data_IF_581659491429
#
_entry.id   IF_581659491429
#
_cell.length_a   1.000
_cell.length_b   1.000
_cell.length_c   1.000
_cell.angle_alpha   90.00
_cell.angle_beta   90.00
_cell.angle_gamma   90.00
#
_symmetry.space_group_name_H-M   'P 1'
#
loop_
_entity.id
_entity.type
_entity.pdbx_description
1 polymer ?
#
# COMPACT_ATOMS: atom_id res chain seq x y z
N UNK A 1 49.11 29.07 17.48
CA UNK A 1 49.00 28.74 15.88
C UNK A 1 47.54 26.99 16.20
N UNK A 2 46.83 27.68 15.34
CA UNK A 2 45.41 26.77 14.78
C UNK A 2 45.52 25.83 13.78
N UNK A 3 45.95 24.93 13.99
CA UNK A 3 46.16 23.73 13.04
C UNK A 3 44.84 23.43 12.04
N UNK A 4 43.80 24.26 12.62
CA UNK A 4 42.16 23.28 11.72
C UNK A 4 42.04 24.50 10.58
N UNK A 5 43.25 25.53 10.52
CA UNK A 5 42.47 26.63 9.71
C UNK A 5 43.59 26.25 8.41
N UNK A 6 43.86 25.02 8.07
CA UNK A 6 44.73 24.42 7.29
C UNK A 6 43.45 24.26 6.03
N UNK A 7 43.76 24.91 4.88
CA UNK A 7 42.88 25.08 3.57
C UNK A 7 42.52 22.91 2.69
N UNK A 8 43.60 22.11 3.16
CA UNK A 8 43.18 20.92 3.41
C UNK A 8 42.98 20.22 4.72
N UNK A 9 42.06 21.10 5.23
CA UNK A 9 41.42 20.37 6.62
C UNK A 9 40.27 19.77 6.19
N UNK A 10 39.43 20.87 5.22
CA UNK A 10 38.00 20.11 4.14
C UNK A 10 38.79 19.29 3.24
N UNK A 11 39.59 18.85 2.76
CA UNK A 11 39.76 17.84 1.81
C UNK A 11 40.06 16.80 2.54
N UNK A 12 40.43 16.69 3.52
CA UNK A 12 40.87 15.30 4.63
C UNK A 12 39.64 14.38 4.61
N UNK A 13 38.65 14.72 4.51
CA UNK A 13 36.71 14.02 4.48
C UNK A 13 36.23 14.06 3.70
N UNK A 14 36.52 14.77 2.63
CA UNK A 14 35.66 15.09 1.53
C UNK A 14 35.02 13.36 1.17
N UNK A 15 35.65 12.21 1.16
CA UNK A 15 34.96 11.15 -0.06
C UNK A 15 34.01 11.18 1.43
N UNK A 16 34.12 10.77 3.17
CA UNK A 16 33.46 10.17 3.66
C UNK A 16 32.38 10.90 3.68
N UNK A 17 32.38 12.64 3.45
CA UNK A 17 31.33 13.85 3.56
C UNK A 17 30.68 13.14 1.97
N UNK A 18 31.03 13.11 1.14
CA UNK A 18 30.23 13.17 0.06
C UNK A 18 29.61 11.81 -0.09
N UNK A 19 30.04 10.82 1.05
CA UNK A 19 29.34 9.25 0.54
C UNK A 19 28.33 9.20 1.66
N UNK A 20 28.31 10.15 2.73
CA UNK A 20 27.18 10.40 3.78
C UNK A 20 25.89 11.16 3.10
N UNK A 21 26.20 12.26 2.58
CA UNK A 21 25.35 13.21 2.02
C UNK A 21 24.72 12.34 0.54
N UNK A 22 25.26 11.45 -0.38
CA UNK A 22 24.98 10.77 -1.29
C UNK A 22 23.88 9.49 -0.83
N UNK A 23 24.66 8.82 0.26
CA UNK A 23 23.58 8.25 1.05
C UNK A 23 22.33 9.50 1.61
N UNK A 24 22.46 9.94 1.89
CA UNK A 24 21.30 10.69 3.04
C UNK A 24 20.16 11.19 2.27
N UNK A 25 21.18 11.67 0.51
CA UNK A 25 19.81 11.93 -0.13
C UNK A 25 19.51 10.99 -1.23
N UNK A 26 19.93 10.02 -1.49
CA UNK A 26 19.58 8.58 -1.51
C UNK A 26 18.45 7.63 -1.15
N UNK A 27 18.21 8.19 0.78
CA UNK A 27 17.90 8.12 1.67
C UNK A 27 16.43 8.17 1.46
N UNK A 28 16.48 10.07 1.39
CA UNK A 28 15.61 11.15 1.50
C UNK A 28 14.86 10.88 0.29
N UNK A 29 15.05 10.94 -0.92
CA UNK A 29 14.72 10.26 -2.25
C UNK A 29 14.24 8.95 -2.15
N UNK A 30 14.51 8.29 -1.93
CA UNK A 30 14.24 6.33 -1.97
C UNK A 30 12.64 6.55 -0.99
N UNK A 31 12.71 7.21 0.19
CA UNK A 31 11.93 7.65 0.85
C UNK A 31 10.83 7.88 0.71
N UNK A 32 10.98 9.40 -0.20
CA UNK A 32 9.78 10.14 -0.73
C UNK A 32 9.08 9.66 -1.75
N UNK A 33 9.91 9.01 -2.47
CA UNK A 33 9.73 8.15 -4.24
C UNK A 33 8.43 6.86 -4.04
N UNK A 34 9.41 6.45 -3.07
CA UNK A 34 9.02 4.74 -2.87
C UNK A 34 8.27 4.72 -1.73
N UNK A 35 7.96 5.89 -0.82
CA UNK A 35 6.92 5.70 0.41
C UNK A 35 5.82 6.04 -0.09
N UNK A 36 5.63 7.22 -0.56
CA UNK A 36 4.53 7.46 -1.08
C UNK A 36 3.31 7.17 -2.43
N UNK A 37 4.39 6.58 -3.30
CA UNK A 37 3.94 5.90 -4.29
C UNK A 37 3.00 4.49 -3.93
N UNK A 38 4.18 3.60 -3.05
CA UNK A 38 3.36 2.85 -2.46
C UNK A 38 2.63 2.70 -1.58
N UNK A 39 2.66 3.78 -0.56
CA UNK A 39 1.26 3.95 0.74
C UNK A 39 0.04 4.60 0.10
N UNK A 40 0.26 5.00 -1.10
CA UNK A 40 -0.97 5.59 -2.05
C UNK A 40 -1.70 4.32 -2.86
N UNK A 41 -0.82 3.93 -3.31
CA UNK A 41 -1.62 2.82 -4.09
C UNK A 41 -2.73 1.44 -3.22
N UNK A 42 -1.85 1.31 -2.03
CA UNK A 42 -2.28 0.59 -0.91
C UNK A 42 -3.51 1.06 -0.15
N UNK A 43 -3.59 2.08 -0.02
CA UNK A 43 -4.42 3.26 0.55
C UNK A 43 -5.91 3.24 -0.90
N UNK A 44 -5.36 3.75 -1.99
CA UNK A 44 -6.48 3.30 -3.00
C UNK A 44 -7.23 1.86 -2.90
N UNK A 45 -6.44 1.30 -3.09
CA UNK A 45 -6.99 0.25 -2.90
C UNK A 45 -7.90 -0.75 -1.89
N UNK A 46 -7.05 -0.10 -0.48
CA UNK A 46 -8.06 -0.07 0.87
C UNK A 46 -9.63 0.36 0.26
N UNK A 47 -9.39 1.87 0.40
CA UNK A 47 -10.66 2.38 -0.09
C UNK A 47 -11.74 1.87 -1.43
N UNK A 48 -11.34 1.27 -1.83
CA UNK A 48 -12.21 0.68 -3.30
C UNK A 48 -12.69 -0.90 -2.35
N UNK A 49 -11.88 -1.74 -1.32
CA UNK A 49 -12.21 -2.81 -0.63
C UNK A 49 -13.62 -1.97 0.03
N UNK A 50 -13.35 -1.04 1.04
CA UNK A 50 -14.08 -0.59 1.83
C UNK A 50 -15.43 -0.15 1.19
N UNK A 51 -15.20 0.98 0.63
CA UNK A 51 -16.58 0.85 -0.58
C UNK A 51 -17.76 -0.24 -1.02
N UNK A 52 -16.75 -1.24 -1.26
CA UNK A 52 -17.69 -2.37 -2.09
C UNK A 52 -18.28 -2.73 -0.76
N UNK A 53 -17.23 -3.11 0.43
CA UNK A 53 -17.71 -3.85 1.62
C UNK A 53 -19.54 -2.95 2.36
N UNK A 54 -19.10 -1.81 2.06
CA UNK A 54 -20.03 -0.75 2.55
C UNK A 54 -21.54 -0.77 1.80
N UNK A 55 -21.55 -1.05 0.40
CA UNK A 55 -22.24 -1.09 -0.51
C UNK A 55 -23.33 -2.26 0.00
N UNK A 56 -22.67 -3.63 -0.03
CA UNK A 56 -23.21 -4.73 0.19
C UNK A 56 -23.62 -4.92 1.53
N UNK A 57 -23.08 -4.53 2.63
CA UNK A 57 -23.34 -4.21 3.61
C UNK A 57 -24.89 -3.54 3.76
N UNK A 58 -25.06 -2.32 2.93
CA UNK A 58 -25.98 -1.57 3.00
C UNK A 58 -27.22 -2.28 1.94
N UNK A 59 -27.01 -2.94 1.12
CA UNK A 59 -28.11 -4.04 0.57
C UNK A 59 -28.59 -5.03 1.82
N UNK A 60 -27.49 -6.14 2.52
CA UNK A 60 -27.64 -6.37 3.32
C UNK A 60 -29.05 -6.13 4.32
N UNK A 61 -28.41 -5.08 4.82
CA UNK A 61 -29.42 -4.10 5.82
C UNK A 61 -30.82 -3.84 5.33
N UNK A 62 -30.73 -3.68 3.91
CA UNK A 62 -32.07 -3.63 3.65
C UNK A 62 -33.29 -4.73 3.29
N UNK A 63 -32.17 -5.70 2.31
CA UNK A 63 -32.92 -6.66 2.11
C UNK A 63 -32.01 -7.99 2.72
N UNK A 64 -31.98 -8.78 4.02
CA UNK A 64 -30.92 -9.45 4.58
C UNK A 64 -31.14 -10.89 3.84
N UNK A 65 -32.20 -11.36 2.93
CA UNK A 65 -32.07 -12.74 1.88
C UNK A 65 -31.38 -12.63 0.76
N UNK A 66 -31.14 -10.76 0.58
CA UNK A 66 -30.49 -10.80 -0.57
C UNK A 66 -29.17 -11.96 -1.52
N UNK A 67 -28.23 -12.22 -0.20
CA UNK A 67 -27.25 -12.96 -0.32
C UNK A 67 -27.13 -14.24 0.47
N UNK A 68 -26.51 -15.46 0.04
CA UNK A 68 -26.73 -16.33 0.62
C UNK A 68 -25.62 -16.30 2.34
N UNK A 69 -25.81 -16.86 3.21
CA UNK A 69 -25.35 -16.65 5.06
C UNK A 69 -23.63 -16.51 4.33
N UNK A 70 -23.65 -17.82 3.63
CA UNK A 70 -22.06 -17.69 3.16
C UNK A 70 -21.47 -16.89 2.96
N UNK A 71 -22.39 -15.55 1.86
CA UNK A 71 -21.72 -14.69 1.24
C UNK A 71 -21.40 -13.62 2.44
N UNK A 72 -22.36 -13.31 2.99
CA UNK A 72 -22.86 -12.71 4.00
C UNK A 72 -21.56 -12.53 5.10
N UNK A 73 -21.03 -13.75 5.44
CA UNK A 73 -20.04 -14.43 6.09
C UNK A 73 -18.84 -13.71 5.70
N UNK A 74 -18.53 -14.38 4.48
CA UNK A 74 -17.07 -13.39 4.21
C UNK A 74 -17.07 -11.65 3.41
N UNK A 75 -17.90 -11.49 3.56
CA UNK A 75 -18.04 -9.92 3.56
C UNK A 75 -17.52 -9.34 4.95
N UNK A 76 -18.02 -10.34 5.83
CA UNK A 76 -17.94 -9.61 7.46
C UNK A 76 -16.29 -9.91 7.75
N UNK A 77 -16.04 -11.09 7.34
CA UNK A 77 -14.64 -11.72 7.30
C UNK A 77 -13.71 -10.16 6.64
N UNK A 78 -14.29 -10.34 5.62
CA UNK A 78 -13.44 -8.80 4.60
C UNK A 78 -13.05 -7.67 5.27
N UNK A 79 -14.18 -7.18 5.93
CA UNK A 79 -14.57 -5.76 6.67
C UNK A 79 -13.63 -6.12 8.15
N UNK A 80 -13.57 -7.32 8.43
CA UNK A 80 -12.55 -7.22 9.55
C UNK A 80 -11.02 -7.27 9.18
N UNK A 81 -10.62 -7.83 8.10
CA UNK A 81 -9.19 -7.95 7.28
C UNK A 81 -9.16 -6.22 7.17
N UNK A 82 -9.79 -5.68 6.40
CA UNK A 82 -9.72 -3.95 5.95
C UNK A 82 -9.25 -3.21 7.80
N UNK A 83 -10.21 -3.27 8.66
CA UNK A 83 -10.08 -2.86 9.87
C UNK A 83 -8.96 -2.75 10.53
N UNK A 84 -8.91 -4.41 10.40
CA UNK A 84 -7.60 -5.16 11.28
C UNK A 84 -6.13 -3.95 10.33
N UNK A 85 -6.30 -3.65 8.73
CA UNK A 85 -4.99 -3.31 8.34
C UNK A 85 -4.61 -1.61 8.05
N UNK A 86 -5.97 -1.23 8.73
CA UNK A 86 -6.23 0.48 9.22
C UNK A 86 -5.44 0.83 10.66
N UNK A 87 -5.03 -0.53 11.68
CA UNK A 87 -4.79 -0.14 13.16
C UNK A 87 -3.95 -0.37 13.32
N UNK A 88 -2.69 -1.16 12.03
CA UNK A 88 -1.43 -2.03 12.00
C UNK A 88 -0.60 -1.52 11.53
N UNK A 89 0.52 -0.64 12.65
CA UNK A 89 2.08 -0.25 12.64
C UNK A 89 2.99 -0.55 10.79
N UNK A 90 3.19 0.33 9.95
CA UNK A 90 3.89 0.22 9.24
C UNK A 90 5.08 -0.71 8.94
N UNK A 91 5.41 -0.76 9.75
CA UNK A 91 6.48 -1.95 10.32
C UNK A 91 6.44 -3.12 9.98
N UNK A 92 4.97 -3.99 10.62
CA UNK A 92 4.59 -5.06 10.27
C UNK A 92 4.55 -5.78 9.27
N UNK A 93 5.88 -7.03 9.21
CA UNK A 93 6.03 -7.84 8.15
C UNK A 93 4.85 -8.54 7.98
N UNK A 94 3.35 -8.90 8.81
CA UNK A 94 2.56 -9.51 8.17
C UNK A 94 1.21 -8.48 7.16
N UNK A 95 1.67 -7.09 6.94
CA UNK A 95 1.22 -6.20 6.19
C UNK A 95 0.64 -6.88 4.96
N UNK A 96 1.70 -7.46 4.29
CA UNK A 96 1.82 -7.91 2.78
C UNK A 96 0.80 -9.24 2.83
N UNK A 97 0.66 -9.74 3.27
CA UNK A 97 0.13 -11.31 3.65
C UNK A 97 -1.53 -11.02 4.11
N UNK A 98 -1.51 -10.04 4.18
CA UNK A 98 -3.32 -9.39 4.71
C UNK A 98 -3.59 -8.64 3.64
N UNK A 99 -3.05 -8.13 2.74
CA UNK A 99 -3.11 -7.70 1.61
C UNK A 99 -3.55 -8.59 0.82
N UNK A 100 -2.67 -9.75 0.30
CA UNK A 100 -2.77 -11.22 -0.22
C UNK A 100 -3.91 -11.52 0.31
N UNK A 101 -4.63 -11.77 1.52
CA UNK A 101 -5.68 -12.15 1.67
C UNK A 101 -7.00 -11.42 1.09
N UNK A 102 -6.93 -10.45 1.58
CA UNK A 102 -7.44 -9.20 1.47
C UNK A 102 -8.06 -9.36 -0.95
N UNK A 103 -6.78 -9.14 -1.52
CA UNK A 103 -7.49 -9.66 -2.92
C UNK A 103 -8.15 -11.22 -2.85
N UNK A 104 -7.47 -12.38 -2.44
CA UNK A 104 -8.49 -13.22 -2.57
C UNK A 104 -9.83 -13.40 -2.14
N UNK A 105 -10.08 -13.10 -1.23
CA UNK A 105 -11.36 -13.17 -0.49
C UNK A 105 -12.39 -12.10 -1.31
N UNK A 106 -11.88 -10.90 -1.70
CA UNK A 106 -12.63 -9.85 -2.93
C UNK A 106 -12.97 -10.32 -4.18
N UNK A 107 -11.73 -11.20 -4.98
CA UNK A 107 -12.13 -12.28 -6.11
C UNK A 107 -13.01 -13.86 -5.78
N UNK A 108 -13.04 -14.05 -4.50
CA UNK A 108 -14.16 -15.29 -4.13
C UNK A 108 -15.53 -14.63 -4.09
N UNK A 109 -15.52 -13.59 -3.20
CA UNK A 109 -16.65 -12.73 -3.22
C UNK A 109 -17.63 -12.54 -4.52
N UNK A 110 -16.36 -11.46 -5.75
CA UNK A 110 -17.24 -11.33 -6.80
C UNK A 110 -17.48 -12.58 -7.90
N UNK A 111 -16.47 -13.61 -7.51
CA UNK A 111 -17.00 -14.72 -8.25
C UNK A 111 -18.24 -15.49 -7.84
N UNK A 112 -18.51 -15.57 -6.28
CA UNK A 112 -19.50 -16.18 -5.64
C UNK A 112 -20.77 -15.24 -6.27
N UNK A 113 -20.47 -13.98 -6.15
CA UNK A 113 -21.69 -13.26 -6.85
C UNK A 113 -22.38 -12.82 -8.60
N UNK A 114 -21.29 -13.55 -9.28
CA UNK A 114 -20.91 -13.70 -10.33
C UNK A 114 -21.46 -11.53 -10.82
N UNK A 115 -20.43 -11.34 -10.13
CA UNK A 115 -19.78 -9.47 -10.15
C UNK A 115 -18.74 -9.36 -11.28
N UNK A 116 -18.77 -8.74 -12.66
CA UNK A 116 -17.62 -8.35 -13.16
C UNK A 116 -16.93 -7.23 -12.70
N UNK A 117 -16.82 -7.43 -11.13
CA UNK A 117 -15.86 -6.14 -10.31
C UNK A 117 -14.38 -6.30 -10.40
N UNK A 118 -13.67 -5.59 -10.58
CA UNK A 118 -12.03 -5.35 -10.47
C UNK A 118 -11.64 -4.60 -10.13
N UNK A 119 -10.89 -4.54 -8.79
CA UNK A 119 -9.44 -3.31 -9.04
C UNK A 119 -8.89 -3.39 -10.20
N UNK A 120 -8.58 -2.22 -10.90
CA UNK A 120 -7.47 -1.97 -11.48
C UNK A 120 -6.20 -1.33 -11.22
N UNK A 121 -6.40 -0.64 -10.30
CA UNK A 121 -4.79 -0.07 -9.62
C UNK A 121 -3.96 -0.96 -9.61
N UNK A 122 -4.19 -2.47 -9.95
CA UNK A 122 -3.04 -3.37 -9.82
C UNK A 122 -1.74 -2.91 -10.84
N UNK A 123 -0.87 -2.97 -10.41
CA UNK A 123 0.21 -2.25 -11.54
C UNK A 123 0.31 -3.46 -12.50
N UNK A 124 -0.51 -3.70 -14.00
CA UNK A 124 -0.22 -4.39 -15.08
C UNK A 124 0.84 -4.60 -15.17
N UNK A 125 1.45 -5.77 -15.69
CA UNK A 125 2.60 -5.69 -16.16
C UNK A 125 2.97 -5.41 -17.60
N UNK A 126 1.79 -5.19 -18.34
CA UNK A 126 1.66 -4.81 -19.73
C UNK A 126 1.28 -3.12 -19.74
N UNK A 127 1.88 -2.15 -18.56
CA UNK A 127 1.52 -1.16 -18.77
C UNK A 127 2.77 -0.36 -18.85
N UNK A 128 4.10 -0.02 -19.77
CA UNK A 128 4.68 0.93 -19.72
C UNK A 128 4.66 1.97 -18.31
N UNK A 129 5.22 2.28 -17.09
CA UNK A 129 5.17 3.55 -17.16
C UNK A 129 5.94 4.90 -18.02
N UNK A 130 4.92 5.31 -18.68
CA UNK A 130 5.47 6.35 -19.76
C UNK A 130 6.42 7.33 -18.08
N UNK A 131 7.43 7.48 -18.24
CA UNK A 131 8.35 8.36 -17.02
C UNK A 131 8.71 8.73 -18.24
N UNK A 132 8.04 10.27 -18.51
CA UNK A 132 8.65 11.45 -19.76
C UNK A 132 9.74 12.15 -18.66
N UNK A 133 10.50 12.05 -19.22
CA UNK A 133 11.78 12.88 -18.70
C UNK A 133 11.52 14.03 -19.35
#
# INVERSE_FOLDING_TARGET
MDYLDDIFGASVNLEDAHLKDGFQEGYEAGFAEVGLKTRFRTGEELGFYRGCIDVWNSVIRVEPTCFFPRVQKKIKEMDELVSKYLIMEPENETITDILGSLRLKFRAICATLNLKLKYNGYPNAAEPSEIQF
#
